data_IF_961511014031
#
_entry.id   IF_961511014031
#
_cell.length_a   1.000
_cell.length_b   1.000
_cell.length_c   1.000
_cell.angle_alpha   90.00
_cell.angle_beta   90.00
_cell.angle_gamma   90.00
#
_symmetry.space_group_name_H-M   'P 1'
#
loop_
_entity.id
_entity.type
_entity.pdbx_description
1 polymer ?
#
# COMPACT_ATOMS: atom_id res chain seq x y z
N UNK A 1 30.36 55.71 -4.68
CA UNK A 1 30.14 54.43 -4.11
C UNK A 1 28.53 54.77 -2.64
N UNK A 2 28.63 56.38 -2.65
CA UNK A 2 27.14 56.31 -1.70
C UNK A 2 25.80 56.35 -2.88
N UNK A 3 25.83 56.59 -4.22
CA UNK A 3 24.71 56.41 -4.91
C UNK A 3 24.35 55.19 -5.14
N UNK A 4 25.57 53.93 -5.08
CA UNK A 4 25.23 52.80 -5.54
C UNK A 4 24.39 52.14 -4.30
N UNK A 5 24.73 52.25 -3.08
CA UNK A 5 23.89 51.94 -2.12
C UNK A 5 22.58 52.36 -1.62
N UNK A 6 22.56 53.67 -2.58
CA UNK A 6 20.86 54.03 -2.27
C UNK A 6 19.60 53.38 -2.75
N UNK A 7 20.08 53.21 -4.11
CA UNK A 7 19.48 52.08 -5.25
C UNK A 7 18.96 50.91 -4.21
N UNK A 8 19.41 50.10 -3.72
CA UNK A 8 19.61 49.13 -3.35
C UNK A 8 18.87 49.01 -2.08
N UNK A 9 18.61 49.78 -1.16
CA UNK A 9 17.05 50.00 -0.39
C UNK A 9 16.09 50.44 -0.93
N UNK A 10 16.34 50.86 -1.86
CA UNK A 10 14.62 51.27 -2.37
C UNK A 10 14.25 49.75 -3.33
N UNK A 11 15.38 48.94 -3.74
CA UNK A 11 14.89 47.77 -4.22
C UNK A 11 14.39 46.78 -3.48
N UNK A 12 15.03 46.76 -2.30
CA UNK A 12 14.51 45.91 -1.25
C UNK A 12 13.15 46.43 -0.63
N UNK A 13 13.18 47.36 -0.34
CA UNK A 13 11.95 48.03 -0.30
C UNK A 13 10.19 47.10 -0.94
N UNK A 14 11.02 47.38 -2.20
CA UNK A 14 9.83 47.07 -3.31
C UNK A 14 9.63 45.77 -2.97
N UNK A 15 10.67 44.83 -3.04
CA UNK A 15 10.30 43.64 -2.75
C UNK A 15 10.10 43.43 -1.69
N UNK A 16 10.23 43.43 -0.60
CA UNK A 16 9.51 43.50 0.59
C UNK A 16 7.76 43.72 0.17
N UNK A 17 7.69 45.14 -0.30
CA UNK A 17 5.96 45.70 -1.00
C UNK A 17 5.45 44.46 -1.41
N UNK A 18 6.11 43.74 -2.59
CA UNK A 18 5.31 42.93 -3.42
C UNK A 18 5.14 41.42 -2.62
N UNK A 19 5.90 41.56 -1.69
CA UNK A 19 6.14 39.89 -1.13
C UNK A 19 4.90 40.42 0.01
N UNK A 20 4.39 40.96 0.76
CA UNK A 20 3.50 41.33 1.60
C UNK A 20 2.26 41.33 0.75
N UNK A 21 2.17 41.99 -0.36
CA UNK A 21 1.06 42.21 -1.09
C UNK A 21 0.16 40.44 -1.78
N UNK A 22 1.48 40.25 -1.82
CA UNK A 22 1.41 38.48 -2.04
C UNK A 22 0.65 37.63 -1.51
N UNK A 23 1.30 37.76 -0.54
CA UNK A 23 1.08 37.24 0.98
C UNK A 23 -0.82 36.93 1.27
N UNK A 24 -1.12 38.49 1.70
CA UNK A 24 -2.33 39.24 1.90
C UNK A 24 -3.47 38.78 0.49
N UNK A 25 -2.25 38.79 -1.01
CA UNK A 25 -3.98 37.92 -1.95
C UNK A 25 -4.01 36.88 -1.95
N UNK A 26 -2.82 35.98 -1.04
CA UNK A 26 -2.99 33.90 -1.14
C UNK A 26 -3.94 34.00 0.07
N UNK A 27 -3.99 34.62 1.70
CA UNK A 27 -4.83 34.66 2.47
C UNK A 27 -6.28 34.96 2.31
N UNK A 28 -6.18 36.16 1.06
CA UNK A 28 -7.53 36.38 0.92
C UNK A 28 -8.35 35.26 -0.01
N UNK A 29 -7.34 34.77 -1.22
CA UNK A 29 -7.77 33.76 -1.96
C UNK A 29 -8.65 32.12 -1.12
N UNK A 30 -7.69 32.35 -0.09
CA UNK A 30 -7.67 30.59 0.62
C UNK A 30 -9.37 31.19 1.50
N UNK A 31 -9.33 32.07 2.12
CA UNK A 31 -10.48 32.24 3.03
C UNK A 31 -11.63 32.53 2.04
N UNK A 32 -12.00 32.85 0.53
CA UNK A 32 -12.39 32.88 -0.36
C UNK A 32 -13.63 31.63 -0.53
N UNK A 33 -12.14 30.33 -0.88
CA UNK A 33 -12.35 29.04 -1.25
C UNK A 33 -12.70 28.53 0.17
N UNK A 34 -12.55 28.57 1.43
CA UNK A 34 -13.22 28.30 2.47
C UNK A 34 -14.69 28.38 2.83
N UNK A 35 -15.17 29.99 2.51
CA UNK A 35 -16.15 30.38 2.35
C UNK A 35 -16.86 29.49 1.59
N UNK A 36 -16.40 29.18 0.36
CA UNK A 36 -17.25 28.82 -1.11
C UNK A 36 -17.27 27.47 -0.50
N UNK A 37 -16.79 26.49 0.36
CA UNK A 37 -16.97 25.45 0.66
C UNK A 37 -17.90 25.37 2.08
N UNK A 38 -18.06 26.79 2.81
CA UNK A 38 -19.36 26.22 3.82
C UNK A 38 -20.51 26.68 3.11
N UNK A 39 -20.44 27.33 1.58
CA UNK A 39 -21.50 27.90 1.28
C UNK A 39 -22.10 26.90 0.38
N UNK A 40 -21.74 26.41 -0.08
CA UNK A 40 -21.80 24.68 -0.64
C UNK A 40 -22.40 23.82 0.01
N UNK A 41 -23.02 23.92 1.39
CA UNK A 41 -23.31 22.99 1.54
C UNK A 41 -24.07 21.10 1.34
N UNK A 42 -22.96 20.53 2.09
CA UNK A 42 -23.83 18.90 2.15
C UNK A 42 -25.37 18.98 1.63
N UNK A 43 -24.95 18.49 0.00
CA UNK A 43 -25.70 17.64 -0.78
C UNK A 43 -25.69 16.39 -0.21
N UNK A 44 -26.09 15.81 0.37
CA UNK A 44 -26.69 14.98 0.98
C UNK A 44 -26.61 13.15 -0.65
N UNK A 45 -25.52 12.64 0.01
CA UNK A 45 -25.23 11.55 -1.19
C UNK A 45 -25.89 10.17 -0.09
N UNK A 46 -25.96 9.64 -1.09
CA UNK A 46 -26.91 8.25 -0.67
C UNK A 46 -25.90 7.08 -0.19
N UNK A 47 -26.74 6.56 1.02
CA UNK A 47 -26.26 5.08 1.56
C UNK A 47 -26.16 4.27 0.97
N UNK A 48 -25.16 3.99 0.63
CA UNK A 48 -24.66 2.38 0.31
C UNK A 48 -23.81 2.26 0.31
N UNK A 49 -23.70 0.71 0.96
CA UNK A 49 -22.53 -0.38 1.23
C UNK A 49 -21.24 -0.59 2.78
N UNK A 50 -21.44 -1.35 3.33
CA UNK A 50 -20.62 -1.96 4.32
C UNK A 50 -19.43 -2.62 4.06
N UNK A 51 -18.42 -1.50 4.53
CA UNK A 51 -17.20 -1.35 4.88
C UNK A 51 -16.30 -0.85 5.66
N UNK A 52 -15.89 -0.98 7.21
CA UNK A 52 -15.39 -0.78 7.86
C UNK A 52 -13.83 -0.14 7.93
N UNK A 53 -14.03 1.19 7.33
CA UNK A 53 -13.27 2.49 7.02
C UNK A 53 -12.92 3.16 7.81
N UNK A 54 -12.50 3.52 8.64
CA UNK A 54 -11.65 4.34 10.04
C UNK A 54 -11.84 5.80 9.17
N UNK A 55 -12.55 6.65 9.10
CA UNK A 55 -12.21 8.05 8.21
C UNK A 55 -11.84 8.82 9.75
N UNK A 56 -10.64 9.34 9.29
CA UNK A 56 -9.81 10.10 9.81
C UNK A 56 -10.64 11.65 9.96
N UNK A 57 -11.63 11.59 10.69
CA UNK A 57 -12.39 12.76 10.70
C UNK A 57 -11.81 14.13 10.79
N UNK A 58 -12.34 15.17 9.94
CA UNK A 58 -12.25 16.42 10.03
C UNK A 58 -13.06 17.16 11.19
N UNK A 59 -12.07 18.11 11.28
CA UNK A 59 -12.44 18.75 12.98
C UNK A 59 -14.06 19.32 13.23
N UNK A 60 -15.39 19.06 12.66
CA UNK A 60 -16.61 20.02 13.04
C UNK A 60 -17.40 20.50 14.48
N UNK A 61 -18.27 21.62 14.14
CA UNK A 61 -18.45 22.60 14.86
C UNK A 61 -19.60 21.32 16.17
N UNK A 62 -19.31 20.73 16.67
CA UNK A 62 -20.40 20.37 17.55
C UNK A 62 -21.52 20.64 18.47
N UNK A 63 -22.22 21.19 17.73
CA UNK A 63 -23.28 20.84 18.72
C UNK A 63 -23.97 20.27 19.86
N UNK A 64 -24.15 21.06 20.85
CA UNK A 64 -23.74 20.56 22.34
C UNK A 64 -25.69 19.88 22.52
N UNK A 65 -25.24 18.74 22.55
CA UNK A 65 -26.43 17.63 22.91
C UNK A 65 -26.42 17.16 24.18
N UNK A 66 -27.18 17.57 25.35
CA UNK A 66 -27.00 17.26 26.51
C UNK A 66 -27.55 15.36 26.71
N UNK A 67 -26.29 14.37 26.85
CA UNK A 67 -26.49 13.02 26.74
C UNK A 67 -27.08 12.61 27.75
N UNK A 68 -28.58 11.96 27.80
CA UNK A 68 -29.38 11.57 29.29
C UNK A 68 -28.26 10.68 29.54
N UNK A 69 -28.53 10.27 30.57
CA UNK A 69 -27.25 9.61 31.75
C UNK A 69 -27.86 8.20 31.87
N UNK A 70 -29.02 7.96 31.50
CA UNK A 70 -29.83 6.16 32.08
C UNK A 70 -29.23 5.33 31.21
N UNK A 71 -28.47 4.05 31.69
CA UNK A 71 -27.73 3.21 30.99
C UNK A 71 -26.78 3.14 30.22
N UNK A 72 -26.02 3.97 30.08
CA UNK A 72 -24.45 3.81 29.17
C UNK A 72 -23.76 2.92 30.32
N UNK A 73 -23.19 2.11 29.34
CA UNK A 73 -22.39 1.07 29.93
C UNK A 73 -20.92 1.64 29.69
N UNK A 74 -20.13 1.41 30.24
CA UNK A 74 -18.29 2.18 30.46
C UNK A 74 -17.69 1.07 28.48
N UNK A 75 -18.35 0.79 28.27
CA UNK A 75 -17.73 0.29 26.89
C UNK A 75 -18.41 1.01 25.61
N UNK A 76 -20.18 1.53 25.73
CA UNK A 76 -20.57 2.09 25.18
C UNK A 76 -19.97 4.15 24.98
N UNK A 77 -19.92 4.35 26.72
CA UNK A 77 -19.44 5.29 27.12
C UNK A 77 -17.42 5.44 26.53
N UNK A 78 -16.98 4.84 26.29
CA UNK A 78 -15.18 4.57 25.82
C UNK A 78 -15.16 4.73 24.03
N UNK A 79 -16.40 4.07 23.86
CA UNK A 79 -16.56 4.74 22.11
C UNK A 79 -17.41 5.95 21.62
N UNK A 80 -17.78 6.63 22.90
CA UNK A 80 -18.21 8.12 22.17
C UNK A 80 -17.15 8.96 21.44
N UNK A 81 -17.67 9.52 20.42
CA UNK A 81 -16.93 10.86 19.62
C UNK A 81 -15.92 11.34 20.69
N UNK A 82 -17.03 11.79 21.66
CA UNK A 82 -15.98 12.86 22.68
C UNK A 82 -14.85 12.12 23.34
N UNK A 83 -14.81 11.24 23.32
CA UNK A 83 -13.63 9.76 23.86
C UNK A 83 -12.63 10.06 22.87
N UNK A 84 -12.97 9.81 21.72
CA UNK A 84 -12.18 9.40 20.76
C UNK A 84 -11.45 10.41 20.37
N UNK A 85 -11.93 12.22 20.26
CA UNK A 85 -11.38 13.01 20.43
C UNK A 85 -10.29 13.36 21.74
N UNK A 86 -10.54 12.83 22.76
CA UNK A 86 -9.96 13.01 24.05
C UNK A 86 -8.51 11.98 23.89
N UNK A 87 -8.76 10.91 23.44
CA UNK A 87 -7.46 10.41 23.17
C UNK A 87 -6.74 10.66 22.16
N UNK A 88 -7.10 11.55 21.00
CA UNK A 88 -6.60 11.92 19.99
C UNK A 88 -5.84 12.96 20.53
N UNK A 89 -6.32 14.24 21.35
CA UNK A 89 -5.76 15.05 22.04
C UNK A 89 -4.40 14.73 23.05
N UNK A 90 -4.60 13.26 23.61
CA UNK A 90 -3.82 12.90 24.41
C UNK A 90 -2.83 12.25 23.71
N UNK A 91 -2.69 11.56 22.30
CA UNK A 91 -1.17 11.16 22.09
C UNK A 91 -0.87 12.58 21.45
N UNK A 92 -1.38 13.74 21.09
CA UNK A 92 -0.61 14.76 20.32
C UNK A 92 0.26 15.35 21.52
N UNK A 93 -0.26 15.66 23.02
CA UNK A 93 -0.10 16.23 24.02
C UNK A 93 1.28 15.21 24.55
N UNK A 94 0.92 13.58 24.36
CA UNK A 94 2.23 12.55 24.46
C UNK A 94 3.39 12.31 23.64
N UNK A 95 3.26 12.73 22.36
CA UNK A 95 4.10 13.05 21.64
C UNK A 95 4.80 14.41 21.41
N UNK A 96 4.22 15.25 21.78
CA UNK A 96 5.02 16.51 21.64
C UNK A 96 4.36 17.18 19.92
N UNK A 97 3.21 17.12 19.43
CA UNK A 97 3.10 17.11 18.03
C UNK A 97 1.71 17.60 17.61
N UNK A 98 1.61 18.42 17.23
CA UNK A 98 0.36 19.09 16.24
C UNK A 98 -0.80 18.38 15.88
N UNK A 99 -0.44 17.52 15.07
CA UNK A 99 -0.97 16.00 14.12
C UNK A 99 -0.70 14.94 14.26
N UNK A 100 -1.07 14.31 13.73
CA UNK A 100 -0.92 12.72 14.15
C UNK A 100 -1.14 12.24 12.66
N UNK A 101 -0.90 12.97 12.17
CA UNK A 101 -1.20 12.69 10.19
C UNK A 101 -0.36 11.93 8.72
N UNK A 102 1.22 12.07 9.79
CA UNK A 102 2.04 11.82 8.82
C UNK A 102 3.47 10.97 9.65
N UNK A 103 4.11 10.61 9.27
CA UNK A 103 4.91 9.67 9.72
C UNK A 103 6.37 10.45 10.84
N UNK A 104 6.91 11.41 9.95
CA UNK A 104 7.38 12.07 10.59
C UNK A 104 6.61 13.30 11.88
N UNK A 105 5.30 12.92 12.29
CA UNK A 105 5.05 13.75 13.27
C UNK A 105 4.87 12.29 14.30
N UNK A 106 4.54 11.11 13.77
CA UNK A 106 4.36 10.14 14.86
C UNK A 106 6.13 10.00 15.43
N UNK A 107 7.06 10.32 14.87
CA UNK A 107 8.22 10.26 15.32
C UNK A 107 8.88 10.95 16.41
N UNK A 108 7.75 12.01 16.85
CA UNK A 108 7.93 13.09 18.32
C UNK A 108 9.03 14.03 17.63
N UNK A 109 9.53 14.74 18.75
CA UNK A 109 10.71 15.48 18.89
C UNK A 109 12.14 14.77 19.19
N UNK A 110 12.43 14.86 17.99
CA UNK A 110 13.96 14.32 17.83
C UNK A 110 15.14 14.61 18.91
N UNK A 111 14.86 13.77 20.60
CA UNK A 111 16.04 14.42 21.35
C UNK A 111 17.34 13.90 20.94
N UNK A 112 18.46 14.66 20.86
CA UNK A 112 19.59 14.28 20.68
C UNK A 112 20.37 13.60 21.84
N UNK A 113 20.51 11.93 21.85
CA UNK A 113 21.42 11.53 22.60
C UNK A 113 21.01 11.28 24.32
N UNK A 114 19.73 10.80 24.44
CA UNK A 114 19.24 10.18 25.39
C UNK A 114 19.17 10.91 26.68
N UNK A 115 18.87 12.52 26.27
CA UNK A 115 18.13 13.04 27.28
C UNK A 115 16.30 12.82 27.41
N UNK A 116 16.21 13.02 28.73
CA UNK A 116 14.54 13.13 29.34
C UNK A 116 13.89 13.90 28.04
N UNK A 117 12.80 13.10 27.98
CA UNK A 117 11.64 13.64 26.54
C UNK A 117 11.09 15.02 27.86
N UNK A 118 10.69 15.94 27.28
CA UNK A 118 10.03 17.10 27.76
C UNK A 118 9.02 16.83 28.80
N UNK A 119 8.47 17.37 29.63
CA UNK A 119 7.57 17.63 30.46
C UNK A 119 6.08 18.17 29.94
N UNK A 120 5.06 17.20 29.95
CA UNK A 120 3.93 17.97 29.22
C UNK A 120 3.65 18.77 30.40
N UNK A 121 3.15 19.94 29.41
CA UNK A 121 3.48 21.86 30.50
C UNK A 121 1.53 21.35 31.21
N UNK A 122 2.27 22.24 32.32
CA UNK A 122 1.26 21.88 34.26
C UNK A 122 1.42 20.11 34.32
N UNK A 123 2.51 19.36 34.34
CA UNK A 123 2.54 18.53 35.09
C UNK A 123 4.31 17.71 35.05
N UNK A 124 4.02 16.75 35.72
CA UNK A 124 4.93 16.41 36.22
C UNK A 124 5.54 15.08 35.19
N UNK A 125 4.61 14.71 34.25
CA UNK A 125 4.74 13.31 33.22
C UNK A 125 5.35 13.99 32.09
N UNK A 126 6.15 12.95 31.85
CA UNK A 126 7.39 13.42 30.35
C UNK A 126 6.50 12.97 29.25
N UNK A 127 6.91 13.73 27.91
CA UNK A 127 6.72 12.75 26.62
C UNK A 127 6.87 11.62 26.44
N UNK A 128 6.32 10.70 25.39
CA UNK A 128 6.81 9.45 25.39
C UNK A 128 6.70 9.12 24.02
N UNK A 129 8.06 8.27 23.41
CA UNK A 129 8.48 7.59 22.24
C UNK A 129 7.83 6.25 22.23
N UNK A 130 7.18 5.89 21.29
CA UNK A 130 6.72 4.79 20.85
C UNK A 130 7.63 3.89 19.73
N UNK A 131 7.42 2.79 20.56
CA UNK A 131 7.95 1.44 19.32
C UNK A 131 7.47 1.35 18.16
N UNK A 132 7.16 1.47 17.22
CA UNK A 132 6.06 2.06 16.08
C UNK A 132 6.31 0.23 15.11
N UNK A 133 7.39 -0.39 15.44
CA UNK A 133 7.47 -1.93 14.88
C UNK A 133 6.94 -2.57 15.46
N UNK A 134 6.68 -2.27 16.78
CA UNK A 134 5.85 -3.46 17.75
C UNK A 134 4.51 -3.15 18.27
N UNK A 135 3.60 -4.02 18.36
CA UNK A 135 2.50 -3.79 18.96
C UNK A 135 2.43 -3.56 19.95
N UNK A 136 0.65 -2.76 20.46
CA UNK A 136 0.64 -2.69 21.80
C UNK A 136 0.98 -3.66 23.32
N UNK A 137 1.13 -5.08 22.28
CA UNK A 137 1.06 -6.26 23.34
C UNK A 137 2.25 -6.12 23.98
N UNK A 138 3.51 -5.64 23.28
CA UNK A 138 4.97 -5.55 23.73
C UNK A 138 5.00 -4.75 25.09
N UNK A 139 5.89 -5.20 25.80
CA UNK A 139 6.12 -4.72 27.37
C UNK A 139 5.85 -3.25 27.47
N UNK A 140 6.82 -2.60 26.40
CA UNK A 140 7.70 -1.37 26.72
C UNK A 140 6.27 -0.36 26.39
N UNK A 141 5.97 -0.75 24.92
CA UNK A 141 4.11 -0.09 24.37
C UNK A 141 3.21 -0.31 25.11
N UNK A 142 3.01 -1.53 25.87
CA UNK A 142 1.81 -1.41 26.66
C UNK A 142 1.98 -0.97 27.69
N UNK A 143 3.28 -0.51 28.46
CA UNK A 143 3.14 0.31 29.93
C UNK A 143 3.19 1.98 29.45
N UNK A 144 3.15 2.32 28.54
CA UNK A 144 3.12 3.57 27.79
C UNK A 144 2.01 4.21 27.24
N UNK A 145 1.15 2.86 27.11
CA UNK A 145 -0.18 3.02 26.65
C UNK A 145 -1.68 3.26 27.60
N UNK A 146 -0.70 2.41 29.08
CA UNK A 146 -1.79 2.33 30.28
C UNK A 146 -1.15 3.95 30.98
N UNK A 147 -0.06 4.30 31.09
CA UNK A 147 0.31 5.99 31.32
C UNK A 147 -0.50 6.91 30.73
N UNK A 148 -0.96 6.77 29.65
CA UNK A 148 -1.51 7.78 28.53
C UNK A 148 -3.31 7.17 28.87
N UNK A 149 -3.69 5.86 29.28
CA UNK A 149 -5.05 5.74 29.74
C UNK A 149 -5.39 6.80 31.02
N UNK A 150 -4.46 6.26 32.12
CA UNK A 150 -4.60 6.91 33.55
C UNK A 150 -4.70 8.42 33.63
N UNK A 151 -3.69 9.18 33.05
CA UNK A 151 -3.67 10.37 32.61
C UNK A 151 -4.57 10.87 32.34
N UNK A 152 -5.39 10.23 30.55
CA UNK A 152 -6.27 10.59 30.64
C UNK A 152 -7.84 10.45 31.42
N UNK A 153 -7.52 9.37 31.85
CA UNK A 153 -8.60 9.11 33.11
C UNK A 153 -8.66 10.60 34.18
N UNK A 154 -7.56 10.93 34.49
CA UNK A 154 -7.56 11.96 35.93
C UNK A 154 -7.61 13.35 35.49
N UNK A 155 -6.91 13.16 34.07
CA UNK A 155 -6.67 14.97 33.99
C UNK A 155 -7.76 15.19 32.33
N UNK A 156 -8.52 13.92 31.50
CA UNK A 156 -8.86 14.44 30.10
C UNK A 156 -9.55 15.87 30.41
N UNK A 157 -10.14 15.74 31.44
CA UNK A 157 -11.42 16.38 31.50
C UNK A 157 -11.02 18.29 31.13
N UNK A 158 -9.70 18.08 31.23
CA UNK A 158 -9.07 19.73 31.50
C UNK A 158 -8.80 19.79 29.90
N UNK A 159 -8.57 19.03 29.31
CA UNK A 159 -8.26 18.93 27.77
C UNK A 159 -9.16 18.58 26.81
N UNK A 160 -10.39 18.42 27.13
CA UNK A 160 -11.58 18.25 26.48
C UNK A 160 -12.98 18.74 27.32
N UNK A 161 -13.67 19.85 27.09
CA UNK A 161 -14.52 19.71 27.57
C UNK A 161 -15.74 18.74 27.47
N UNK A 162 -16.99 18.59 28.18
CA UNK A 162 -17.99 17.66 28.17
C UNK A 162 -17.29 15.59 28.56
N UNK A 163 -16.47 15.89 28.47
CA UNK A 163 -15.74 14.70 28.50
C UNK A 163 -15.85 14.08 30.23
N UNK A 164 -15.98 14.92 31.16
CA UNK A 164 -15.77 14.24 32.66
C UNK A 164 -16.73 13.35 32.66
N UNK A 165 -18.25 13.93 32.76
CA UNK A 165 -19.29 12.68 33.26
C UNK A 165 -19.04 11.32 32.21
N UNK A 166 -19.01 11.24 30.90
CA UNK A 166 -18.26 9.69 30.57
C UNK A 166 -17.09 8.89 31.05
N UNK A 167 -16.09 10.16 31.22
CA UNK A 167 -14.95 9.60 32.31
C UNK A 167 -15.09 9.08 33.65
N UNK A 168 -16.23 9.58 34.34
CA UNK A 168 -16.72 9.07 35.72
C UNK A 168 -17.12 7.39 35.68
N UNK A 169 -17.95 7.37 33.46
CA UNK A 169 -18.41 5.97 33.60
C UNK A 169 -17.28 5.45 33.26
N UNK A 170 -16.49 5.88 32.82
CA UNK A 170 -15.40 4.75 31.77
C UNK A 170 -14.40 3.61 32.90
N UNK A 171 -14.75 2.11 32.86
CA UNK A 171 -13.12 1.51 33.65
C UNK A 171 -12.12 1.81 32.67
N UNK A 172 -10.84 1.60 33.75
CA UNK A 172 -9.56 2.16 33.19
C UNK A 172 -9.08 1.40 31.84
N UNK A 173 -9.90 -0.32 32.22
CA UNK A 173 -9.51 -1.00 31.30
C UNK A 173 -10.17 -0.96 29.63
N UNK A 174 -11.13 -0.68 29.83
CA UNK A 174 -11.92 0.11 28.21
C UNK A 174 -11.64 1.70 27.82
N UNK A 175 -10.86 2.48 28.88
CA UNK A 175 -10.00 3.52 28.22
C UNK A 175 -8.81 2.52 27.74
N UNK A 176 -7.97 2.08 28.11
CA UNK A 176 -6.85 1.00 27.60
C UNK A 176 -6.93 0.78 26.62
N UNK A 177 -7.92 0.07 26.09
CA UNK A 177 -8.65 -0.39 24.66
C UNK A 177 -8.93 0.53 23.45
N UNK A 178 -9.24 1.51 24.18
CA UNK A 178 -9.49 2.76 22.92
C UNK A 178 -8.32 3.17 23.04
N UNK A 179 -7.23 3.66 24.16
CA UNK A 179 -5.95 3.79 23.72
C UNK A 179 -5.03 3.49 22.83
N UNK A 180 -4.89 1.75 22.86
CA UNK A 180 -4.43 0.33 22.07
C UNK A 180 -4.93 0.75 20.79
N UNK A 181 -6.05 0.88 20.45
CA UNK A 181 -6.78 0.82 19.08
C UNK A 181 -6.53 1.96 18.65
N UNK A 182 -6.16 2.99 19.42
CA UNK A 182 -5.79 4.31 18.56
C UNK A 182 -4.59 4.32 18.68
N UNK A 183 -3.84 3.69 19.29
CA UNK A 183 -1.94 3.40 18.84
C UNK A 183 -1.85 2.55 17.25
N UNK A 184 -2.73 1.56 17.15
CA UNK A 184 -2.67 0.53 16.23
C UNK A 184 -3.05 1.27 14.86
N UNK A 185 -3.67 1.99 14.88
CA UNK A 185 -4.18 2.82 13.51
C UNK A 185 -2.99 4.09 13.68
N UNK A 186 -2.46 4.90 14.31
CA UNK A 186 -1.57 5.69 14.28
C UNK A 186 -0.07 4.78 13.58
N UNK A 187 0.37 3.22 14.03
CA UNK A 187 1.54 2.47 13.53
C UNK A 187 1.30 2.11 12.35
N UNK A 188 -0.51 1.55 11.96
CA UNK A 188 -0.69 1.46 10.50
C UNK A 188 -0.10 2.90 9.32
N UNK A 189 -0.41 4.09 9.59
CA UNK A 189 0.16 5.25 9.42
C UNK A 189 0.99 5.38 9.06
N UNK A 190 2.67 4.66 9.91
CA UNK A 190 3.97 5.13 10.32
C UNK A 190 4.34 3.59 9.85
N UNK A 191 3.56 2.65 9.13
CA UNK A 191 3.87 1.44 8.43
C UNK A 191 3.78 1.46 7.06
N UNK A 192 2.81 2.42 6.87
CA UNK A 192 2.32 2.38 5.04
C UNK A 192 3.31 3.49 4.85
N UNK A 193 3.59 4.77 5.41
CA UNK A 193 4.65 5.51 5.35
C UNK A 193 5.95 4.82 5.11
N UNK A 194 6.36 4.43 5.75
CA UNK A 194 7.65 3.26 5.48
C UNK A 194 7.65 2.37 4.40
N UNK A 195 6.48 1.72 3.45
CA UNK A 195 6.50 1.05 2.78
C UNK A 195 6.47 1.61 1.55
N UNK A 196 5.50 3.26 1.66
CA UNK A 196 5.61 4.16 0.37
C UNK A 196 6.82 4.76 0.42
N UNK A 197 7.83 5.01 1.05
CA UNK A 197 9.17 5.00 1.07
C UNK A 197 9.81 4.48 0.15
N UNK A 198 9.63 2.96 0.42
CA UNK A 198 10.34 1.76 -0.60
C UNK A 198 9.54 1.83 -1.79
N UNK A 199 8.06 1.84 -2.04
CA UNK A 199 7.66 1.98 -3.38
C UNK A 199 7.26 3.01 -4.23
N UNK A 200 7.53 4.50 -3.42
CA UNK A 200 8.28 5.69 -4.33
C UNK A 200 9.39 5.60 -5.28
N UNK A 201 10.26 4.73 -4.71
CA UNK A 201 10.95 4.55 -5.40
C UNK A 201 10.86 3.24 -6.27
N UNK A 202 9.88 2.31 -5.93
CA UNK A 202 9.14 2.01 -7.09
C UNK A 202 7.85 2.61 -7.88
N UNK A 203 7.73 3.80 -7.58
CA UNK A 203 6.41 4.51 -8.68
C UNK A 203 7.20 5.11 -9.80
N UNK A 204 8.17 5.61 -10.19
CA UNK A 204 8.98 5.31 -11.29
C UNK A 204 8.49 4.18 -12.04
N UNK A 205 7.85 2.89 -11.70
CA UNK A 205 7.79 1.88 -12.20
C UNK A 205 5.75 1.95 -12.27
N UNK A 206 5.07 2.55 -11.55
CA UNK A 206 3.81 2.23 -11.36
C UNK A 206 3.08 3.13 -13.18
N UNK A 207 3.66 4.07 -12.92
CA UNK A 207 3.84 4.75 -14.41
C UNK A 207 3.75 3.83 -16.03
N UNK A 208 4.93 3.16 -15.92
CA UNK A 208 5.09 2.32 -16.79
C UNK A 208 4.32 0.67 -16.85
N UNK A 209 3.48 0.61 -15.61
CA UNK A 209 2.72 -0.60 -15.56
C UNK A 209 1.49 -0.13 -16.38
N UNK A 210 0.79 1.15 -16.07
CA UNK A 210 -0.18 1.72 -16.18
C UNK A 210 -0.26 1.83 -18.33
N UNK A 211 1.30 2.16 -18.76
CA UNK A 211 1.76 2.14 -19.73
C UNK A 211 1.85 0.91 -20.89
N UNK A 212 2.24 0.19 -20.29
CA UNK A 212 2.10 -1.68 -20.61
C UNK A 212 1.08 -2.07 -20.75
N UNK A 213 0.17 -2.00 -19.89
CA UNK A 213 -1.51 -2.00 -20.32
C UNK A 213 -2.25 -1.27 -20.86
N UNK A 214 -2.22 -0.25 -20.99
CA UNK A 214 -2.49 0.41 -22.41
C UNK A 214 -2.21 -0.03 -23.63
N UNK A 215 -1.05 -0.21 -23.64
CA UNK A 215 -0.30 -1.08 -25.22
C UNK A 215 -0.50 -1.78 -25.24
N UNK A 216 -0.76 -2.87 -24.31
CA UNK A 216 -1.20 -4.51 -24.78
C UNK A 216 -3.05 -4.03 -24.78
N UNK A 217 -3.50 -3.50 -24.33
CA UNK A 217 -5.47 -3.46 -24.73
C UNK A 217 -5.23 -2.89 -26.01
N UNK A 218 -4.78 -1.79 -26.36
CA UNK A 218 -4.34 -1.04 -27.83
C UNK A 218 -4.18 -2.43 -28.73
N UNK A 219 -3.03 -3.56 -28.71
CA UNK A 219 -2.56 -4.31 -29.56
C UNK A 219 -3.74 -4.96 -29.62
N UNK A 220 -4.51 -5.93 -28.31
CA UNK A 220 -5.52 -6.80 -28.50
C UNK A 220 -7.07 -6.59 -29.40
N UNK A 221 -6.92 -4.65 -29.12
CA UNK A 221 -8.16 -4.56 -30.41
C UNK A 221 -7.96 -4.67 -31.69
N UNK A 222 -6.61 -3.92 -32.16
CA UNK A 222 -5.80 -4.18 -33.48
C UNK A 222 -5.65 -5.43 -34.14
N UNK A 223 -5.75 -5.99 -33.14
CA UNK A 223 -5.12 -7.61 -33.56
C UNK A 223 -6.98 -8.71 -33.94
N UNK A 224 -7.80 -8.06 -33.21
CA UNK A 224 -9.51 -8.58 -33.30
C UNK A 224 -9.51 -7.58 -34.53
N UNK A 225 -8.99 -6.70 -34.58
CA UNK A 225 -10.09 -5.98 -36.18
C UNK A 225 -8.87 -6.56 -37.39
N UNK A 226 -8.04 -7.57 -37.19
CA UNK A 226 -6.84 -7.77 -38.62
C UNK A 226 -8.15 -8.96 -39.41
N UNK A 227 -8.52 -9.17 -40.77
CA UNK A 227 -8.78 -9.73 -41.30
C UNK A 227 -8.99 -11.68 -40.92
N UNK A 228 -9.80 -12.13 -41.00
CA UNK A 228 -10.09 -13.58 -40.59
C UNK A 228 -9.16 -14.51 -40.69
N UNK A 229 -8.57 -14.22 -42.13
CA UNK A 229 -7.74 -15.25 -42.39
C UNK A 229 -6.04 -15.05 -42.06
N UNK A 230 -5.97 -13.40 -41.48
CA UNK A 230 -4.77 -13.48 -41.44
C UNK A 230 -3.94 -14.52 -39.93
N UNK A 231 -2.80 -15.31 -40.08
CA UNK A 231 -2.01 -16.02 -39.33
C UNK A 231 -1.82 -15.45 -37.83
N UNK A 232 -1.50 -14.08 -37.79
CA UNK A 232 -1.61 -13.90 -36.43
C UNK A 232 -3.04 -13.40 -35.64
N UNK A 233 -3.93 -13.89 -35.76
CA UNK A 233 -5.13 -13.80 -35.29
C UNK A 233 -5.17 -15.36 -34.61
N UNK A 234 -4.29 -15.77 -35.01
CA UNK A 234 -4.39 -17.87 -34.50
C UNK A 234 -4.08 -17.61 -33.28
N UNK A 235 -4.85 -18.32 -32.44
CA UNK A 235 -4.78 -18.58 -31.15
C UNK A 235 -2.88 -18.64 -30.47
N UNK A 236 -2.26 -19.22 -31.48
CA UNK A 236 -1.13 -19.52 -31.28
C UNK A 236 0.22 -18.58 -30.07
N UNK A 237 -0.49 -17.43 -31.09
CA UNK A 237 0.06 -15.96 -30.59
C UNK A 237 -0.65 -15.50 -29.59
N UNK A 238 -1.87 -15.72 -28.86
CA UNK A 238 -2.66 -15.01 -27.69
C UNK A 238 -1.56 -15.36 -26.31
N UNK A 239 -0.27 -16.07 -26.20
CA UNK A 239 0.58 -16.03 -25.07
C UNK A 239 1.26 -14.83 -25.34
N UNK A 240 1.39 -14.35 -26.65
CA UNK A 240 2.34 -12.89 -26.60
C UNK A 240 1.63 -11.64 -26.07
N UNK A 241 0.53 -11.61 -25.60
CA UNK A 241 -0.40 -10.90 -25.44
C UNK A 241 -0.83 -10.46 -24.02
N UNK A 242 0.57 -10.39 -23.11
CA UNK A 242 0.44 -10.28 -21.87
C UNK A 242 1.57 -9.23 -22.04
N UNK A 243 1.23 -8.48 -20.69
CA UNK A 243 1.88 -6.99 -19.99
C UNK A 243 3.44 -7.34 -20.18
N UNK A 244 3.95 -8.29 -19.75
CA UNK A 244 5.29 -8.93 -19.50
C UNK A 244 6.45 -8.70 -20.80
N UNK A 245 5.23 -8.71 -21.54
CA UNK A 245 5.71 -9.23 -23.13
C UNK A 245 5.69 -7.99 -23.80
N UNK A 246 5.22 -7.09 -23.15
CA UNK A 246 5.44 -5.46 -24.29
C UNK A 246 6.22 -4.77 -23.84
N UNK A 247 6.55 -3.71 -24.85
CA UNK A 247 8.36 -3.48 -24.38
C UNK A 247 7.73 -1.75 -23.88
N UNK A 248 9.03 -1.15 -22.37
CA UNK A 248 8.87 -0.04 -22.25
C UNK A 248 9.08 1.06 -23.13
N UNK A 249 7.90 2.10 -22.65
CA UNK A 249 8.06 2.85 -23.80
C UNK A 249 8.79 4.39 -22.85
N UNK A 250 9.52 4.92 -24.07
CA UNK A 250 10.75 5.86 -22.86
C UNK A 250 10.21 7.20 -23.59
N UNK A 251 10.51 8.25 -22.71
CA UNK A 251 9.98 9.75 -23.09
C UNK A 251 11.70 9.72 -24.33
N UNK A 252 10.74 10.07 -25.42
CA UNK A 252 12.12 10.92 -25.91
C UNK A 252 12.80 12.22 -25.17
N UNK A 253 13.91 12.49 -24.76
CA UNK A 253 14.65 13.34 -24.33
C UNK A 253 14.62 14.68 -24.79
N UNK A 254 14.75 14.40 -26.28
CA UNK A 254 14.55 15.61 -27.75
C UNK A 254 13.03 16.11 -27.86
N UNK A 255 12.14 15.46 -27.57
CA UNK A 255 10.68 15.53 -28.21
C UNK A 255 10.02 14.85 -26.54
N UNK A 256 9.35 15.53 -26.17
CA UNK A 256 9.30 15.61 -24.51
C UNK A 256 7.57 14.86 -25.07
N UNK A 257 7.09 14.98 -25.98
CA UNK A 257 5.28 14.82 -26.32
C UNK A 257 5.79 13.52 -27.54
N UNK A 258 6.67 13.02 -27.72
CA UNK A 258 7.07 11.75 -28.36
C UNK A 258 7.24 10.25 -27.31
N UNK A 259 7.22 9.31 -27.40
CA UNK A 259 7.00 8.11 -26.71
C UNK A 259 8.32 7.26 -27.70
N UNK A 260 9.54 6.86 -27.45
CA UNK A 260 10.12 5.80 -28.09
C UNK A 260 10.05 4.25 -27.36
N UNK A 261 9.39 3.30 -28.44
CA UNK A 261 9.05 2.08 -28.07
C UNK A 261 10.28 1.21 -28.23
N UNK A 262 11.15 0.68 -27.83
CA UNK A 262 12.79 -0.45 -28.10
C UNK A 262 12.13 -1.28 -27.73
N UNK A 263 12.22 -2.56 -28.88
CA UNK A 263 12.14 -3.87 -28.23
C UNK A 263 13.40 -4.19 -27.55
N UNK A 264 13.09 -6.11 -26.83
CA UNK A 264 14.04 -6.06 -26.01
C UNK A 264 14.94 -6.93 -27.42
N UNK A 265 16.18 -6.96 -27.04
CA UNK A 265 16.85 -7.84 -27.69
C UNK A 265 17.00 -9.54 -27.73
N UNK A 266 16.49 -9.77 -26.74
CA UNK A 266 16.27 -11.25 -26.73
C UNK A 266 14.83 -11.34 -27.62
N UNK A 267 13.75 -10.69 -27.92
CA UNK A 267 12.60 -11.23 -28.82
C UNK A 267 13.54 -11.65 -30.05
N UNK A 268 12.88 -13.08 -30.19
CA UNK A 268 12.49 -13.52 -31.89
C UNK A 268 12.40 -12.85 -32.65
N UNK A 269 12.45 -12.66 -34.33
CA UNK A 269 12.32 -12.29 -35.32
C UNK A 269 10.66 -12.36 -35.34
N UNK A 270 10.18 -13.63 -35.33
CA UNK A 270 8.68 -14.30 -35.08
C UNK A 270 8.38 -13.26 -34.28
N UNK A 271 8.43 -12.98 -32.85
CA UNK A 271 7.51 -12.32 -32.04
C UNK A 271 7.45 -10.54 -32.43
N UNK A 272 8.62 -10.02 -33.47
CA UNK A 272 8.97 -9.06 -33.47
C UNK A 272 7.61 -8.69 -35.02
N UNK A 273 7.62 -9.31 -35.72
CA UNK A 273 7.13 -9.71 -37.10
C UNK A 273 5.72 -9.50 -36.68
N UNK A 274 5.37 -10.11 -35.61
CA UNK A 274 3.53 -10.21 -34.88
C UNK A 274 3.16 -8.83 -34.62
N UNK A 275 4.68 -8.61 -33.54
CA UNK A 275 3.92 -7.02 -33.27
C UNK A 275 4.01 -5.70 -34.33
N UNK A 276 4.57 -6.01 -35.03
CA UNK A 276 4.89 -5.31 -36.14
C UNK A 276 3.35 -5.09 -36.95
N UNK A 277 2.82 -6.06 -37.79
CA UNK A 277 2.17 -6.69 -38.22
C UNK A 277 0.76 -6.34 -37.17
N UNK A 278 0.53 -6.50 -35.80
CA UNK A 278 -0.53 -5.64 -35.31
C UNK A 278 -0.47 -4.16 -34.99
N UNK A 279 0.64 -3.61 -34.52
CA UNK A 279 0.95 -2.53 -34.56
C UNK A 279 0.93 -0.96 -35.96
N UNK A 280 0.89 -1.87 -36.93
CA UNK A 280 0.49 -1.28 -38.17
C UNK A 280 -0.78 -0.97 -38.27
N UNK A 281 -1.85 -1.71 -37.95
CA UNK A 281 -3.49 -1.91 -37.94
C UNK A 281 -3.58 -0.35 -36.99
N UNK A 282 -4.51 0.45 -37.69
CA UNK A 282 -5.47 1.57 -37.00
C UNK A 282 -5.97 1.33 -36.01
N UNK A 283 -6.15 1.51 -34.34
CA UNK A 283 -6.69 1.06 -33.44
C UNK A 283 -7.92 1.18 -33.32
N UNK A 284 -9.09 1.04 -33.63
CA UNK A 284 -11.02 1.32 -33.78
C UNK A 284 -11.13 2.06 -33.01
N UNK A 285 -10.78 2.25 -31.66
CA UNK A 285 -10.71 3.09 -30.73
C UNK A 285 -9.98 4.20 -30.11
N UNK A 286 -9.12 4.38 -31.14
CA UNK A 286 -8.02 5.52 -30.83
C UNK A 286 -8.17 6.88 -30.39
N UNK A 287 -7.74 7.19 -29.24
CA UNK A 287 -8.15 8.60 -28.78
C UNK A 287 -7.47 9.09 -29.87
N UNK A 288 -7.91 10.97 -30.14
CA UNK A 288 -7.94 11.90 -30.60
C UNK A 288 -6.34 12.52 -29.87
N UNK A 289 -6.29 12.08 -28.26
CA UNK A 289 -5.23 12.51 -27.76
C UNK A 289 -3.73 10.83 -28.04
N UNK A 290 -3.54 10.24 -28.57
CA UNK A 290 -3.00 9.34 -28.52
C UNK A 290 -1.62 9.71 -29.68
N UNK A 291 -0.41 9.61 -28.70
CA UNK A 291 1.08 9.95 -28.72
C UNK A 291 1.36 8.90 -29.55
N UNK A 292 1.88 9.28 -31.21
CA UNK A 292 2.61 8.43 -32.23
C UNK A 292 3.76 8.15 -31.17
N UNK A 293 4.13 6.54 -31.45
CA UNK A 293 5.04 5.37 -30.64
C UNK A 293 6.09 5.72 -31.68
N UNK A 294 7.38 5.64 -31.99
CA UNK A 294 8.45 5.80 -32.67
C UNK A 294 9.40 4.48 -32.61
N UNK A 295 9.42 3.45 -33.16
CA UNK A 295 10.02 2.40 -33.57
C UNK A 295 12.03 2.75 -32.80
N UNK A 296 12.27 2.49 -31.81
CA UNK A 296 13.52 2.64 -31.10
C UNK A 296 14.68 1.33 -31.68
N UNK A 297 16.02 1.67 -31.47
CA UNK A 297 17.28 1.00 -31.15
C UNK A 297 16.65 -0.33 -30.22
N UNK A 298 16.82 -1.57 -30.62
CA UNK A 298 16.67 -2.47 -29.82
C UNK A 298 17.44 -2.42 -28.19
N UNK A 299 16.66 -2.30 -27.20
CA UNK A 299 17.41 -2.17 -25.96
C UNK A 299 17.93 -3.60 -24.87
N UNK A 300 18.90 -3.74 -24.45
CA UNK A 300 19.74 -4.99 -23.47
C UNK A 300 17.83 -5.22 -22.27
N UNK A 301 17.29 -6.17 -22.39
CA UNK A 301 16.53 -6.24 -21.22
C UNK A 301 16.89 -7.62 -20.63
N UNK A 302 16.37 -7.88 -19.62
CA UNK A 302 16.80 -9.51 -18.99
C UNK A 302 15.34 -9.75 -19.34
N UNK A 303 14.84 -11.35 -19.55
CA UNK A 303 13.97 -11.45 -19.74
C UNK A 303 13.02 -11.65 -18.40
N UNK A 304 11.83 -11.11 -18.50
CA UNK A 304 10.84 -11.09 -17.56
C UNK A 304 10.87 -12.44 -16.36
N UNK A 305 10.97 -12.78 -15.16
CA UNK A 305 10.67 -13.82 -14.10
C UNK A 305 9.26 -13.61 -13.03
N UNK A 306 8.36 -14.43 -13.78
CA UNK A 306 6.91 -14.90 -13.28
C UNK A 306 6.68 -15.84 -12.65
N UNK A 307 6.29 -16.55 -11.35
CA UNK A 307 6.04 -17.39 -11.02
C UNK A 307 4.89 -17.97 -11.67
N UNK A 308 3.98 -17.46 -12.23
CA UNK A 308 2.92 -18.20 -13.37
C UNK A 308 2.83 -17.78 -14.46
N UNK A 309 2.63 -19.07 -14.91
CA UNK A 309 2.73 -19.74 -16.31
C UNK A 309 2.66 -18.54 -17.59
N UNK A 310 1.50 -17.48 -17.17
CA UNK A 310 0.87 -16.64 -18.19
C UNK A 310 1.71 -15.41 -18.56
N UNK A 311 2.62 -14.72 -17.43
CA UNK A 311 3.59 -13.76 -17.78
C UNK A 311 4.83 -14.69 -18.26
N UNK A 312 5.34 -16.00 -18.77
CA UNK A 312 6.04 -16.24 -18.82
C UNK A 312 6.21 -16.32 -20.40
N UNK A 313 7.70 -15.62 -20.56
CA UNK A 313 8.50 -15.85 -22.69
C UNK A 313 7.85 -17.29 -22.90
N UNK A 314 7.45 -18.26 -23.49
CA UNK A 314 7.60 -18.87 -24.68
C UNK A 314 8.92 -18.96 -25.48
N UNK A 315 9.47 -20.45 -25.40
CA UNK A 315 10.09 -20.68 -26.56
C UNK A 315 10.52 -19.80 -27.88
N UNK A 316 9.17 -19.90 -28.52
CA UNK A 316 9.20 -19.10 -29.69
C UNK A 316 9.17 -17.59 -29.91
N UNK A 317 9.00 -17.08 -28.54
CA UNK A 317 9.15 -15.79 -28.20
C UNK A 317 10.83 -15.14 -28.17
N UNK A 318 11.59 -16.21 -28.24
CA UNK A 318 13.05 -15.76 -27.54
C UNK A 318 13.92 -16.29 -29.04
N UNK A 319 15.10 -15.23 -29.34
CA UNK A 319 15.87 -15.81 -30.24
C UNK A 319 16.67 -16.80 -29.40
N UNK A 320 16.89 -17.33 -30.60
CA UNK A 320 17.72 -18.80 -30.05
C UNK A 320 19.10 -18.62 -29.82
N UNK A 321 20.18 -17.53 -30.86
CA UNK A 321 21.09 -17.09 -30.64
C UNK A 321 21.24 -16.39 -29.39
N UNK A 322 20.37 -15.25 -28.90
CA UNK A 322 20.24 -14.77 -27.50
C UNK A 322 20.32 -15.68 -26.55
N UNK A 323 19.24 -16.80 -26.38
CA UNK A 323 19.29 -17.92 -25.45
C UNK A 323 20.61 -18.86 -25.52
N UNK A 324 21.40 -19.36 -26.19
CA UNK A 324 22.57 -19.80 -26.46
C UNK A 324 23.65 -18.92 -25.86
N UNK A 325 23.32 -17.45 -25.97
CA UNK A 325 24.77 -16.50 -25.14
C UNK A 325 24.36 -16.39 -23.63
N UNK A 326 23.04 -16.41 -23.30
CA UNK A 326 22.84 -16.13 -22.29
C UNK A 326 21.87 -17.57 -21.39
N UNK A 327 22.50 -18.59 -20.91
CA UNK A 327 21.97 -19.74 -20.58
C UNK A 327 20.91 -19.48 -19.81
N UNK A 328 21.67 -18.66 -18.47
CA UNK A 328 21.15 -18.64 -17.41
C UNK A 328 19.63 -18.06 -17.25
N UNK A 329 18.65 -17.61 -18.41
CA UNK A 329 17.80 -16.97 -18.28
C UNK A 329 17.05 -18.60 -18.67
N UNK A 330 17.40 -19.49 -19.32
CA UNK A 330 16.52 -20.95 -19.83
C UNK A 330 16.19 -21.43 -18.50
N UNK A 331 15.10 -20.92 -17.07
CA UNK A 331 15.01 -21.45 -15.92
C UNK A 331 13.33 -21.48 -16.28
N UNK A 332 12.80 -22.75 -15.79
CA UNK A 332 11.05 -22.78 -15.52
C UNK A 332 10.39 -21.57 -15.22
N UNK A 333 11.07 -20.30 -14.65
CA UNK A 333 10.49 -19.26 -13.88
C UNK A 333 10.41 -17.98 -15.09
N UNK A 334 11.06 -18.21 -16.22
CA UNK A 334 11.32 -16.91 -17.07
C UNK A 334 10.67 -17.24 -18.22
N UNK A 335 11.15 -19.15 -18.59
CA UNK A 335 11.40 -19.81 -20.06
C UNK A 335 10.15 -20.50 -19.53
N UNK A 336 9.21 -21.25 -20.74
CA UNK A 336 8.43 -22.33 -20.69
C UNK A 336 8.48 -22.31 -22.68
N UNK A 337 8.31 -23.94 -22.34
CA UNK A 337 8.44 -24.13 -23.36
C UNK A 337 6.52 -24.13 -24.51
N UNK A 338 7.08 -24.18 -25.58
CA UNK A 338 5.49 -23.86 -26.19
C UNK A 338 4.51 -24.88 -26.17
N UNK A 339 3.21 -24.39 -26.59
CA UNK A 339 1.60 -25.35 -26.49
C UNK A 339 1.80 -25.64 -27.72
N UNK A 340 0.64 -26.93 -27.13
CA UNK A 340 0.51 -28.06 -28.69
C UNK A 340 0.07 -27.33 -29.71
N UNK A 341 -0.28 -25.94 -29.61
CA UNK A 341 -0.88 -24.73 -31.26
C UNK A 341 0.52 -25.06 -32.03
N UNK A 342 1.71 -24.91 -30.95
CA UNK A 342 3.17 -25.20 -31.71
C UNK A 342 3.77 -26.13 -32.35
N UNK A 343 3.21 -27.23 -31.99
CA UNK A 343 3.50 -28.35 -32.82
C UNK A 343 4.30 -29.26 -31.13
N UNK A 344 4.57 -28.93 -30.20
CA UNK A 344 5.16 -29.61 -29.05
C UNK A 344 3.94 -30.40 -28.67
N UNK A 345 4.85 -31.79 -27.92
CA UNK A 345 3.64 -33.09 -27.50
C UNK A 345 2.75 -32.48 -26.33
N UNK A 346 3.36 -31.72 -25.69
CA UNK A 346 2.71 -31.70 -24.16
C UNK A 346 2.67 -30.23 -24.40
N UNK A 347 0.83 -29.91 -23.87
CA UNK A 347 0.82 -28.43 -23.37
C UNK A 347 1.67 -27.93 -21.84
N UNK A 348 2.36 -27.08 -21.68
CA UNK A 348 3.08 -26.63 -20.43
C UNK A 348 1.92 -26.28 -19.19
N UNK A 349 0.59 -26.03 -19.90
CA UNK A 349 -0.55 -25.89 -18.54
C UNK A 349 -0.68 -27.03 -18.04
N UNK A 350 -0.86 -28.10 -19.13
CA UNK A 350 -1.29 -29.34 -18.85
C UNK A 350 0.46 -29.93 -17.49
N UNK A 351 1.07 -29.61 -18.04
CA UNK A 351 2.38 -29.76 -16.75
C UNK A 351 2.24 -29.09 -15.31
N UNK A 352 2.16 -27.83 -15.29
CA UNK A 352 1.79 -27.20 -14.05
C UNK A 352 0.58 -27.71 -13.40
N UNK A 353 -0.74 -28.20 -14.34
CA UNK A 353 -2.15 -28.64 -13.10
C UNK A 353 -1.45 -30.12 -12.76
N UNK A 354 -0.60 -31.04 -13.22
CA UNK A 354 0.04 -32.38 -12.95
C UNK A 354 0.98 -31.69 -11.76
N UNK A 355 2.03 -31.13 -11.72
CA UNK A 355 2.42 -30.56 -10.72
C UNK A 355 1.96 -30.32 -9.43
N UNK A 356 0.41 -29.51 -9.87
CA UNK A 356 0.01 -28.77 -8.58
C UNK A 356 -0.75 -29.69 -7.62
N UNK A 357 -1.28 -30.96 -8.57
CA UNK A 357 -1.92 -32.22 -8.07
C UNK A 357 -0.97 -33.27 -7.44
N UNK A 358 -0.20 -33.60 -8.35
CA UNK A 358 1.26 -34.01 -7.34
C UNK A 358 1.86 -33.47 -6.33
N UNK A 359 1.62 -32.44 -5.85
CA UNK A 359 2.59 -31.50 -5.01
C UNK A 359 0.85 -31.70 -3.43
N UNK A 360 -0.33 -31.48 -4.52
CA UNK A 360 -1.49 -31.37 -3.36
C UNK A 360 -1.30 -32.98 -2.75
N UNK A 361 -1.44 -34.42 -3.34
CA UNK A 361 -1.52 -35.26 -2.99
C UNK A 361 -0.24 -35.48 -2.13
N UNK A 362 0.91 -35.23 -2.37
CA UNK A 362 1.93 -35.02 -1.42
C UNK A 362 1.79 -34.35 -0.02
N UNK A 363 1.43 -33.48 -0.18
CA UNK A 363 0.61 -32.69 1.58
C UNK A 363 -0.20 -33.67 1.81
N UNK A 364 -1.20 -33.73 1.61
CA UNK A 364 -2.63 -35.05 1.76
C UNK A 364 -2.11 -36.28 2.51
N UNK A 365 -1.04 -36.89 1.93
CA UNK A 365 0.15 -38.20 2.54
C UNK A 365 0.65 -37.83 3.07
N UNK A 366 1.30 -36.43 4.13
CA UNK A 366 2.41 -36.12 4.37
C UNK A 366 1.12 -35.84 5.86
N UNK A 367 0.10 -35.29 5.69
CA UNK A 367 -0.97 -34.45 6.53
C UNK A 367 -1.67 -36.12 7.22
N UNK A 368 -1.32 -36.79 6.30
CA UNK A 368 -2.59 -38.39 6.87
C UNK A 368 -1.40 -39.21 7.92
N UNK A 369 -0.13 -38.77 7.27
CA UNK A 369 1.01 -39.39 8.03
C UNK A 369 1.36 -39.03 10.02
N UNK A 370 1.35 -37.37 9.80
CA UNK A 370 1.25 -36.63 10.81
C UNK A 370 0.25 -37.12 11.76
N UNK A 371 -0.72 -37.00 11.36
CA UNK A 371 -2.46 -37.76 12.20
C UNK A 371 -2.19 -38.62 13.19
N UNK A 372 -1.94 -40.27 11.85
CA UNK A 372 -1.20 -41.49 13.02
C UNK A 372 -0.67 -41.65 13.78
N UNK A 373 0.77 -40.36 13.38
CA UNK A 373 1.65 -40.78 14.51
C UNK A 373 1.12 -39.87 16.04
N UNK A 374 0.51 -38.54 15.81
CA UNK A 374 -0.34 -38.12 17.01
C UNK A 374 -1.23 -38.82 17.68
N UNK A 375 -1.87 -39.94 16.63
CA UNK A 375 -3.04 -41.15 17.54
C UNK A 375 -1.94 -42.36 17.95
N UNK A 376 -1.05 -42.31 17.92
CA UNK A 376 -0.20 -43.56 18.20
C UNK A 376 0.15 -43.03 19.45
N UNK A 377 0.98 -41.90 19.59
CA UNK A 377 1.15 -41.29 20.75
C UNK A 377 0.88 -40.91 21.94
N UNK A 378 -0.48 -40.83 21.64
CA UNK A 378 -1.98 -40.65 22.82
C UNK A 378 -2.29 -42.21 23.30
N UNK A 379 -2.02 -42.79 22.40
CA UNK A 379 -2.85 -44.61 22.85
C UNK A 379 -1.94 -45.06 23.50
N UNK A 380 -0.09 -44.93 23.21
CA UNK A 380 1.34 -45.66 24.10
C UNK A 380 1.16 -44.42 25.90
N UNK A 381 0.32 -43.52 25.53
CA UNK A 381 0.54 -42.44 26.75
C UNK A 381 -0.61 -42.85 27.42
N UNK A 382 -2.20 -43.69 27.06
CA UNK A 382 -2.94 -44.08 27.85
C UNK A 382 -2.50 -45.52 28.46
N UNK A 383 -1.82 -46.41 27.71
CA UNK A 383 -1.62 -47.46 28.23
C UNK A 383 -0.76 -47.73 29.40
N UNK A 384 0.51 -46.74 29.34
CA UNK A 384 1.73 -46.51 30.59
C UNK A 384 1.02 -45.59 31.55
N UNK A 385 -0.51 -45.31 31.40
CA UNK A 385 -0.98 -44.57 32.66
C UNK A 385 -2.10 -45.40 33.76
N UNK A 386 -2.26 -46.62 32.50
CA UNK A 386 -3.29 -47.88 32.87
C UNK A 386 -2.37 -49.34 34.04
N UNK A 387 -0.99 -48.77 33.60
CA UNK A 387 0.15 -49.50 34.23
C UNK A 387 0.54 -49.12 35.46
N UNK A 388 0.82 -47.55 35.55
CA UNK A 388 0.89 -47.47 36.82
C UNK A 388 -0.41 -47.43 37.90
N UNK A 389 -1.36 -47.13 37.64
CA UNK A 389 -2.25 -46.81 38.02
C UNK A 389 -2.53 -48.70 39.68
N UNK A 390 -2.15 -49.77 38.55
CA UNK A 390 -2.43 -51.12 38.65
C UNK A 390 -1.17 -51.41 39.91
N UNK A 391 -0.13 -50.63 39.68
CA UNK A 391 1.05 -51.10 40.78
C UNK A 391 1.04 -50.04 42.18
N UNK A 392 0.26 -48.86 41.81
CA UNK A 392 -0.09 -48.55 42.63
C UNK A 392 -0.91 -48.75 44.12
N UNK A 393 -2.10 -49.98 43.67
CA UNK A 393 -2.92 -50.84 44.02
C UNK A 393 -2.77 -52.05 44.80
N UNK A 394 -1.28 -52.49 44.76
CA UNK A 394 -0.70 -53.43 45.37
C UNK A 394 0.35 -52.92 46.38
N UNK A 395 0.17 -52.09 47.28
CA UNK A 395 0.82 -51.59 48.33
C UNK A 395 -0.01 -51.17 49.28
#
# INVERSE_FOLDING_TARGET
MKEYLGNHELYFDACLRALEENIDLRVKMAVAAEIDKLQKGEGAEPEDDDSDKDELEDDEVEKKKEVKREGLTSHAASNSNLIKALITVMFKLFLGVDSLTTRENLLGASVPNGDELPLIPGTDVHQIHFDWENTAKKSENGAKLETIAEFAKTHGHDYKSGVKELLDIIQLGDLKSRVETKFNSLRGIYRRALTEDINMKKESSGTKANRAKGKLEARIRKRNNLPEDNEYKNMKYNTAMVIQMQSDDEKDPAEPKKFISRAATWRSQELQEFFDAVDTQPDPKGSSQYIPQVCGQAKEMPLPATKQLEGRARRWMVSTEWLNDHPEFDTPNRLADNSRLWGDAKDPEDLERLEAENKKAKKEIKEGKRKVLDDSDVESNRKKKKDNKNQKSRK
#
